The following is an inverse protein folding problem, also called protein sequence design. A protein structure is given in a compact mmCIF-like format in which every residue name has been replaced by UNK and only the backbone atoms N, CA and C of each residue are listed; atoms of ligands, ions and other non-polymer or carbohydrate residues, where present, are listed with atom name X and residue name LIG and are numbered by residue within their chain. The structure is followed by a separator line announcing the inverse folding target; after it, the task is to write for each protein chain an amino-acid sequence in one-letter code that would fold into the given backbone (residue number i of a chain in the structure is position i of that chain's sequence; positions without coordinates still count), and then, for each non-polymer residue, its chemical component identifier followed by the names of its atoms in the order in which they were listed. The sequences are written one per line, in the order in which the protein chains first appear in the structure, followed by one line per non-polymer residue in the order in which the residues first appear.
data_IF_623665329907
#
_entry.id   IF_623665329907
#
_cell.length_a   1.000
_cell.length_b   1.000
_cell.length_c   1.000
_cell.angle_alpha   90.00
_cell.angle_beta   90.00
_cell.angle_gamma   90.00
#
_symmetry.space_group_name_H-M   'P 1'
#
loop_
_entity.id
_entity.type
_entity.pdbx_description
1 polymer ?
#
# COMPACT_ATOMS: atom_id res chain seq x y z
N UNK A 1 -17.02 1.97 -6.69
CA UNK A 1 -16.92 1.33 -5.40
C UNK A 1 -17.09 0.13 -5.94
N UNK A 2 -16.28 -0.86 -5.40
CA UNK A 2 -16.22 -2.06 -6.28
C UNK A 2 -17.36 -2.72 -5.77
N UNK A 3 -17.82 -2.67 -4.39
CA UNK A 3 -18.19 -3.29 -3.26
C UNK A 3 -19.71 -3.17 -3.53
N UNK A 4 -20.13 -1.70 -3.96
CA UNK A 4 -21.14 -1.11 -4.31
C UNK A 4 -21.77 -1.68 -5.99
N UNK A 5 -20.92 -1.13 -6.75
CA UNK A 5 -20.84 -1.77 -8.04
C UNK A 5 -21.41 -3.42 -8.16
N UNK A 6 -20.82 -4.24 -7.47
CA UNK A 6 -20.93 -5.67 -7.33
C UNK A 6 -22.39 -5.88 -6.67
N UNK A 7 -22.92 -5.10 -5.80
CA UNK A 7 -24.81 -5.18 -5.44
C UNK A 7 -25.63 -4.56 -6.42
N UNK A 8 -24.93 -3.29 -7.10
CA UNK A 8 -26.11 -2.28 -7.72
C UNK A 8 -27.35 -3.52 -8.23
N UNK A 9 -26.62 -4.39 -9.47
CA UNK A 9 -27.81 -5.01 -10.39
C UNK A 9 -28.67 -5.79 -9.45
N UNK A 10 -28.23 -6.20 -8.13
CA UNK A 10 -29.62 -6.79 -7.65
C UNK A 10 -30.00 -5.74 -6.78
N UNK A 11 -29.51 -4.73 -5.98
CA UNK A 11 -30.11 -3.74 -5.02
C UNK A 11 -31.01 -2.48 -5.71
N UNK A 12 -31.09 -2.50 -7.89
CA UNK A 12 -31.75 -1.48 -8.05
C UNK A 12 -32.77 -2.20 -8.56
N UNK A 13 -32.94 -3.44 -8.40
CA UNK A 13 -33.63 -4.91 -9.68
C UNK A 13 -34.92 -4.22 -9.13
N UNK A 14 -36.22 -4.04 -8.91
CA UNK A 14 -37.61 -3.69 -8.45
C UNK A 14 -38.31 -5.04 -8.94
N UNK A 15 -37.73 -5.95 -9.86
CA UNK A 15 -38.84 -7.49 -10.30
C UNK A 15 -38.32 -8.45 -8.95
N UNK A 16 -37.05 -7.75 -8.27
CA UNK A 16 -36.36 -9.31 -7.13
C UNK A 16 -37.18 -9.24 -6.54
N UNK A 17 -38.13 -10.03 -5.50
CA UNK A 17 -38.52 -10.23 -4.15
C UNK A 17 -37.32 -9.60 -2.63
N UNK A 18 -38.02 -8.52 -2.76
CA UNK A 18 -36.84 -7.79 -1.46
C UNK A 18 -35.99 -9.01 -0.27
N UNK A 19 -36.49 -9.74 0.16
CA UNK A 19 -35.94 -10.71 0.75
C UNK A 19 -35.11 -11.47 0.16
N UNK A 20 -35.34 -11.98 -1.19
CA UNK A 20 -34.08 -12.39 -1.85
C UNK A 20 -33.16 -11.57 -2.47
N UNK A 21 -33.23 -10.30 -2.85
CA UNK A 21 -32.53 -9.41 -3.28
C UNK A 21 -31.45 -9.09 -1.62
N UNK A 22 -31.79 -8.38 -0.85
CA UNK A 22 -31.46 -8.92 0.45
C UNK A 22 -30.31 -9.93 0.98
N UNK A 23 -30.99 -11.40 1.04
CA UNK A 23 -30.28 -12.63 0.57
C UNK A 23 -29.07 -12.55 -0.17
N UNK A 24 -29.27 -12.47 -1.07
CA UNK A 24 -28.56 -12.34 -2.50
C UNK A 24 -27.00 -11.40 -2.47
N UNK A 25 -27.23 -10.13 -2.04
CA UNK A 25 -26.50 -8.77 -1.36
C UNK A 25 -25.77 -9.45 -0.50
N UNK A 26 -26.42 -9.88 0.90
CA UNK A 26 -25.45 -10.85 2.27
C UNK A 26 -24.38 -11.97 1.47
N UNK A 27 -25.00 -13.08 0.42
CA UNK A 27 -23.64 -13.76 0.36
C UNK A 27 -23.00 -13.21 -0.52
N UNK A 28 -22.72 -12.39 -1.54
CA UNK A 28 -21.76 -11.09 -2.15
C UNK A 28 -20.96 -10.65 -1.12
N UNK A 29 -21.71 -9.88 -0.28
CA UNK A 29 -20.39 -9.50 0.63
C UNK A 29 -19.41 -9.90 1.53
N UNK A 30 -20.23 -10.98 1.92
CA UNK A 30 -19.75 -12.65 3.12
C UNK A 30 -18.54 -13.12 2.02
N UNK A 31 -18.53 -12.60 0.47
CA UNK A 31 -17.24 -13.24 -0.36
C UNK A 31 -16.39 -12.55 -0.65
N UNK A 32 -16.55 -11.17 -0.31
CA UNK A 32 -16.15 -9.87 -1.14
C UNK A 32 -14.87 -9.73 0.31
N UNK A 33 -13.52 -10.38 0.03
CA UNK A 33 -12.34 -10.25 0.93
C UNK A 33 -11.21 -9.39 -0.04
N UNK A 34 -10.40 -9.05 0.40
CA UNK A 34 -9.21 -8.45 -0.52
C UNK A 34 -7.89 -8.03 0.82
N UNK A 35 -6.90 -8.60 0.29
CA UNK A 35 -5.67 -8.12 1.00
C UNK A 35 -5.15 -9.42 1.86
N UNK A 36 -4.83 -9.89 2.67
CA UNK A 36 -5.02 -10.58 4.07
C UNK A 36 -5.83 -10.59 4.49
N UNK A 37 -6.60 -9.51 5.01
CA UNK A 37 -7.07 -9.38 6.28
C UNK A 37 -8.71 -8.06 6.14
N UNK A 38 -8.78 -7.68 4.61
CA UNK A 38 -9.67 -6.98 4.20
C UNK A 38 -10.93 -7.51 3.86
N UNK A 39 -12.21 -7.38 4.12
CA UNK A 39 -13.29 -7.93 4.23
C UNK A 39 -14.75 -6.46 4.21
N UNK A 40 -15.84 -7.06 3.44
CA UNK A 40 -16.73 -5.86 4.15
C UNK A 40 -17.45 -6.67 5.11
N UNK A 41 -18.17 -5.58 5.47
CA UNK A 41 -19.58 -5.91 6.78
C UNK A 41 -20.52 -5.24 6.49
N UNK A 42 -21.87 -5.46 7.02
CA UNK A 42 -22.92 -4.47 6.86
C UNK A 42 -23.62 -4.97 7.96
N UNK A 43 -24.71 -3.29 8.51
CA UNK A 43 -25.67 -3.15 9.97
C UNK A 43 -26.48 -2.69 9.31
N UNK A 44 -27.60 -3.27 9.91
CA UNK A 44 -29.18 -1.98 9.64
C UNK A 44 -28.67 -0.97 10.39
N UNK A 45 -29.59 0.06 9.99
CA UNK A 45 -29.33 1.63 11.33
C UNK A 45 -29.40 1.66 12.57
N UNK A 46 -29.86 0.37 13.36
CA UNK A 46 -30.43 -0.12 14.62
C UNK A 46 -28.89 -0.71 15.34
N UNK A 47 -27.70 -0.75 14.34
CA UNK A 47 -26.88 -1.76 14.48
C UNK A 47 -26.68 -3.10 15.02
N UNK A 48 -27.50 -3.49 14.40
CA UNK A 48 -27.82 -5.07 14.52
C UNK A 48 -26.71 -5.52 13.12
N UNK A 49 -25.76 -6.45 13.36
CA UNK A 49 -24.64 -6.79 12.35
C UNK A 49 -25.93 -8.05 11.37
N UNK A 50 -25.37 -7.95 10.18
CA UNK A 50 -26.00 -8.47 8.44
C UNK A 50 -25.17 -8.95 8.35
N UNK A 51 -23.45 -8.89 8.24
CA UNK A 51 -22.81 -9.36 7.29
C UNK A 51 -21.50 -9.43 8.40
N UNK A 52 -20.94 -10.16 8.58
CA UNK A 52 -19.77 -10.19 9.17
C UNK A 52 -18.37 -11.15 8.52
N UNK A 53 -18.13 -11.65 7.90
CA UNK A 53 -17.14 -12.68 7.23
C UNK A 53 -16.43 -13.75 7.91
N UNK A 54 -15.43 -12.78 8.77
CA UNK A 54 -14.54 -12.69 9.06
C UNK A 54 -14.98 -13.54 10.81
N UNK A 55 -16.00 -12.94 11.18
CA UNK A 55 -16.62 -13.01 12.91
C UNK A 55 -18.09 -13.79 12.54
N UNK A 56 -18.71 -14.38 11.99
CA UNK A 56 -20.20 -15.07 11.65
C UNK A 56 -21.00 -15.22 12.64
N UNK A 57 -20.26 -15.22 13.97
CA UNK A 57 -21.23 -14.97 15.49
C UNK A 57 -21.80 -13.74 15.74
N UNK A 58 -21.11 -12.72 15.06
CA UNK A 58 -21.53 -11.35 15.16
C UNK A 58 -23.06 -11.07 14.56
N UNK A 59 -23.34 -11.85 13.71
CA UNK A 59 -24.36 -11.84 12.97
C UNK A 59 -25.92 -12.33 13.51
N UNK A 60 -26.20 -10.93 13.73
CA UNK A 60 -28.20 -11.35 14.10
C UNK A 60 -27.72 -10.57 15.22
N UNK A 61 -26.48 -10.15 16.04
CA UNK A 61 -26.51 -9.21 17.21
C UNK A 61 -26.32 -8.11 17.32
N UNK A 62 -26.74 -7.14 18.30
CA UNK A 62 -27.05 -5.69 18.35
C UNK A 62 -25.60 -5.12 18.55
N UNK A 63 -24.87 -4.61 18.03
CA UNK A 63 -23.40 -3.96 18.34
C UNK A 63 -23.39 -2.79 18.48
N UNK A 64 -24.58 -1.90 18.63
CA UNK A 64 -24.53 -0.45 18.32
C UNK A 64 -23.96 0.54 19.57
N UNK A 65 -23.98 -0.55 20.93
CA UNK A 65 -23.34 -0.10 21.92
C UNK A 65 -21.86 -0.34 22.94
N UNK A 66 -21.73 -1.01 21.59
CA UNK A 66 -20.16 -2.16 21.85
C UNK A 66 -19.38 -1.24 21.81
N UNK A 67 -18.90 -0.97 22.86
CA UNK A 67 -17.56 -0.11 23.58
C UNK A 67 -16.29 -0.71 23.13
N UNK A 68 -15.28 -0.50 22.77
CA UNK A 68 -13.75 -0.68 22.49
C UNK A 68 -13.28 -1.10 23.76
N UNK A 69 -11.91 -1.13 24.20
CA UNK A 69 -10.87 -0.95 25.25
C UNK A 69 -10.58 0.47 25.66
N UNK A 70 -11.00 1.53 25.04
CA UNK A 70 -10.97 2.57 24.69
C UNK A 70 -12.16 3.59 25.32
N UNK A 71 -13.19 2.85 24.89
CA UNK A 71 -14.62 3.50 25.41
C UNK A 71 -14.84 3.87 23.89
N UNK A 72 -14.80 3.73 22.80
CA UNK A 72 -15.04 3.96 21.50
C UNK A 72 -16.38 2.99 21.06
N UNK A 73 -17.42 3.73 20.71
CA UNK A 73 -18.81 3.05 20.30
C UNK A 73 -18.44 3.36 18.99
N UNK A 74 -17.84 2.50 17.88
CA UNK A 74 -17.49 2.46 16.77
C UNK A 74 -18.49 2.23 15.76
N UNK A 75 -19.42 1.41 16.30
CA UNK A 75 -20.83 1.00 15.31
C UNK A 75 -21.43 2.40 15.29
N UNK A 76 -21.80 2.88 16.11
CA UNK A 76 -22.55 4.11 16.60
C UNK A 76 -21.90 5.23 15.50
N UNK A 77 -20.65 5.46 16.06
CA UNK A 77 -19.35 6.30 15.00
C UNK A 77 -20.05 6.16 13.42
N UNK A 78 -19.58 4.99 13.17
CA UNK A 78 -19.57 4.92 11.58
C UNK A 78 -20.97 4.98 10.80
N UNK A 79 -22.19 4.42 12.06
CA UNK A 79 -23.11 4.69 11.73
C UNK A 79 -24.03 6.13 11.02
N UNK A 80 -23.55 7.20 11.97
CA UNK A 80 -23.74 8.28 12.07
C UNK A 80 -22.33 8.89 10.33
N UNK A 81 -21.12 8.40 9.97
CA UNK A 81 -20.60 8.71 9.18
C UNK A 81 -21.69 8.25 7.94
N UNK A 82 -22.13 7.43 7.82
CA UNK A 82 -22.60 6.54 6.73
C UNK A 82 -24.06 7.46 6.84
N UNK A 83 -24.66 7.75 7.42
CA UNK A 83 -25.70 8.74 7.64
C UNK A 83 -25.87 9.80 6.87
N UNK A 84 -24.30 10.57 7.29
CA UNK A 84 -23.82 11.83 6.95
C UNK A 84 -23.25 11.99 5.67
N UNK A 85 -23.73 11.00 4.44
CA UNK A 85 -22.93 11.28 3.12
C UNK A 85 -21.90 10.49 2.88
N UNK A 86 -21.22 9.55 4.42
CA UNK A 86 -20.25 8.13 4.27
C UNK A 86 -19.03 8.94 4.37
N UNK A 87 -18.29 8.30 5.48
CA UNK A 87 -17.02 8.66 6.07
C UNK A 87 -16.17 7.95 6.82
N UNK A 88 -14.81 8.34 7.42
CA UNK A 88 -13.90 7.77 8.04
C UNK A 88 -13.71 7.85 9.51
N UNK A 89 -13.62 6.16 9.88
CA UNK A 89 -13.59 6.26 11.42
C UNK A 89 -12.46 5.02 11.62
N UNK A 90 -11.89 5.95 13.07
CA UNK A 90 -10.70 4.61 13.17
C UNK A 90 -11.25 4.07 14.78
N UNK A 91 -11.22 2.85 15.03
CA UNK A 91 -11.24 2.10 16.11
C UNK A 91 -10.45 1.25 16.54
N UNK A 92 -10.64 0.07 17.70
CA UNK A 92 -9.81 -0.96 17.95
C UNK A 92 -10.60 -2.08 17.23
N UNK A 93 -9.92 -3.65 16.55
CA UNK A 93 -10.70 -4.27 16.40
C UNK A 93 -10.04 -5.21 16.04
N UNK A 94 -10.56 -6.90 16.06
CA UNK A 94 -9.65 -7.49 15.87
C UNK A 94 -9.52 -8.21 14.40
N UNK A 95 -8.09 -8.50 14.24
CA UNK A 95 -7.39 -8.79 13.28
C UNK A 95 -7.60 -9.79 13.07
N UNK A 96 -7.65 -10.29 11.60
CA UNK A 96 -8.39 -12.04 11.16
C UNK A 96 -7.02 -12.85 11.31
N UNK A 97 -5.75 -11.97 10.66
CA UNK A 97 -4.78 -12.88 10.63
C UNK A 97 -3.90 -13.30 12.10
N UNK A 98 -4.31 -12.68 13.24
CA UNK A 98 -3.47 -12.64 14.21
C UNK A 98 -4.05 -13.28 15.23
N UNK A 99 -5.48 -12.79 15.58
CA UNK A 99 -6.53 -12.83 16.38
C UNK A 99 -6.22 -11.29 17.60
N UNK A 100 -5.77 -10.72 17.06
CA UNK A 100 -5.25 -9.29 18.28
C UNK A 100 -6.12 -8.36 17.84
N UNK A 101 -6.24 -7.44 19.00
CA UNK A 101 -7.33 -6.17 18.98
C UNK A 101 -5.84 -5.26 18.22
N UNK A 102 -6.36 -4.39 17.20
CA UNK A 102 -5.69 -3.59 16.45
C UNK A 102 -6.34 -2.55 15.82
N UNK A 103 -5.29 -1.19 15.82
CA UNK A 103 -6.43 -0.33 15.24
C UNK A 103 -6.72 -0.40 13.84
N UNK A 104 -7.63 0.13 13.48
CA UNK A 104 -8.90 -0.44 11.99
C UNK A 104 -9.27 1.01 11.94
N UNK A 105 -8.88 1.30 10.52
CA UNK A 105 -9.22 2.55 9.79
C UNK A 105 -10.43 2.11 8.92
N UNK A 106 -11.94 2.20 9.09
CA UNK A 106 -13.01 2.00 8.08
C UNK A 106 -13.59 2.96 7.15
N UNK A 107 -13.70 2.83 6.05
CA UNK A 107 -14.79 3.27 5.65
C UNK A 107 -16.36 2.98 5.88
N UNK A 108 -17.04 3.95 5.76
CA UNK A 108 -18.62 3.33 6.19
C UNK A 108 -19.29 4.49 5.09
N UNK A 109 -20.42 3.45 4.33
CA UNK A 109 -21.68 4.51 3.16
C UNK A 109 -23.19 3.59 3.78
N UNK A 110 -23.74 4.26 3.22
CA UNK A 110 -25.24 4.23 3.18
C UNK A 110 -26.09 3.54 1.93
N UNK A 111 -26.83 2.78 2.60
CA UNK A 111 -27.44 2.58 1.59
C UNK A 111 -29.48 2.39 1.81
N UNK A 112 -29.80 3.82 1.27
CA UNK A 112 -30.96 4.52 1.43
C UNK A 112 -31.99 3.21 1.55
N UNK A 113 -32.57 2.58 0.37
CA UNK A 113 -33.17 2.01 0.35
C UNK A 113 -33.75 0.95 1.39
N UNK A 114 -32.89 0.21 2.10
CA UNK A 114 -32.62 -0.74 2.73
C UNK A 114 -32.30 -0.17 4.33
N UNK A 115 -31.87 1.08 4.54
CA UNK A 115 -31.33 1.46 5.71
C UNK A 115 -30.40 0.78 6.31
N UNK A 116 -29.50 0.12 5.03
CA UNK A 116 -28.27 -0.70 5.63
C UNK A 116 -26.74 0.44 5.73
N UNK A 117 -26.06 0.27 6.41
CA UNK A 117 -24.59 0.48 6.75
C UNK A 117 -23.60 -0.64 5.85
N UNK A 118 -22.78 -0.38 5.18
CA UNK A 118 -22.24 -1.42 4.37
C UNK A 118 -20.47 -0.18 4.60
N UNK A 119 -19.76 -0.90 5.86
CA UNK A 119 -18.36 -0.51 5.96
C UNK A 119 -17.54 -1.40 5.28
N UNK A 120 -16.25 -0.86 5.27
CA UNK A 120 -14.84 -1.85 4.62
C UNK A 120 -13.50 -0.48 5.89
N UNK A 121 -12.21 -1.79 5.55
CA UNK A 121 -11.33 -0.77 6.38
C UNK A 121 -9.82 -1.80 6.04
N UNK A 122 -9.09 -1.19 6.58
CA UNK A 122 -7.68 -1.52 6.70
C UNK A 122 -7.16 -1.89 7.95
N UNK A 123 -5.99 -2.21 8.57
CA UNK A 123 -5.49 -2.22 9.92
C UNK A 123 -4.49 -1.33 9.73
N UNK A 124 -4.04 -0.42 10.92
CA UNK A 124 -2.86 1.23 10.49
C UNK A 124 -1.53 0.10 10.18
N UNK A 125 -1.21 -0.91 11.42
CA UNK A 125 0.15 -1.70 10.97
C UNK A 125 0.42 -2.62 9.79
N UNK A 126 -0.83 -2.66 8.85
CA UNK A 126 -0.49 -2.98 7.90
C UNK A 126 0.26 -2.03 6.51
N UNK A 127 -0.14 -0.59 6.65
CA UNK A 127 -0.07 0.17 5.74
C UNK A 127 1.57 0.41 6.25
N UNK A 128 1.64 0.57 7.83
CA UNK A 128 2.66 1.28 8.60
C UNK A 128 4.09 -0.34 7.88
N UNK A 129 3.66 -1.13 7.60
CA UNK A 129 4.64 -2.28 7.22
C UNK A 129 5.01 -2.33 5.96
N UNK A 130 3.73 -1.93 4.80
CA UNK A 130 3.79 -2.01 3.66
C UNK A 130 4.56 -0.86 3.34
N UNK A 131 4.75 0.42 4.23
CA UNK A 131 5.83 1.83 4.21
C UNK A 131 7.22 1.37 4.26
N UNK A 132 7.36 0.55 5.55
CA UNK A 132 8.46 0.14 6.05
C UNK A 132 9.51 -0.38 4.79
N UNK A 133 8.68 -1.43 4.40
CA UNK A 133 9.25 -2.53 3.60
C UNK A 133 9.53 -1.60 1.67
N UNK A 134 8.68 -0.69 1.43
CA UNK A 134 8.89 -0.09 0.18
C UNK A 134 10.04 0.63 1.13
N UNK A 135 10.42 1.49 1.92
CA UNK A 135 11.40 2.10 2.13
C UNK A 135 12.79 1.43 2.48
N UNK A 136 12.45 0.23 2.93
CA UNK A 136 13.83 -0.49 2.70
C UNK A 136 14.14 -1.19 1.30
N UNK A 137 13.43 -1.22 0.40
CA UNK A 137 14.12 -1.18 -0.71
C UNK A 137 14.53 -0.21 -1.46
N UNK A 138 14.26 0.50 -1.42
CA UNK A 138 14.14 2.17 -1.71
C UNK A 138 15.64 2.55 -1.27
N UNK A 139 16.01 2.02 0.33
CA UNK A 139 17.42 2.69 0.57
C UNK A 139 18.58 1.51 -0.17
N UNK A 140 17.63 0.35 -0.28
CA UNK A 140 18.80 -0.91 -1.12
C UNK A 140 19.23 -0.59 -1.99
N UNK A 141 18.29 0.32 -3.19
CA UNK A 141 18.43 0.92 -4.44
C UNK A 141 19.84 1.90 -4.20
N UNK A 142 19.65 3.00 -3.68
CA UNK A 142 20.39 3.87 -3.21
C UNK A 142 21.31 3.62 -3.24
N UNK A 143 21.96 2.36 -2.03
CA UNK A 143 23.17 2.13 -1.92
C UNK A 143 23.75 1.38 -2.93
N UNK A 144 23.40 0.78 -3.84
CA UNK A 144 23.63 -0.03 -4.69
C UNK A 144 23.98 0.88 -5.94
N UNK A 145 23.07 2.26 -6.17
CA UNK A 145 23.46 3.11 -7.16
C UNK A 145 24.48 3.85 -6.52
N UNK A 146 24.75 4.46 -5.46
CA UNK A 146 25.74 5.13 -5.02
C UNK A 146 27.20 4.43 -5.18
N UNK A 147 27.46 3.39 -4.79
CA UNK A 147 28.33 2.36 -5.08
C UNK A 147 28.76 1.86 -6.48
N UNK A 148 27.60 1.74 -6.97
CA UNK A 148 28.28 2.02 -8.92
C UNK A 148 28.33 3.13 -9.11
N UNK A 149 27.91 4.15 -8.92
CA UNK A 149 28.68 5.77 -9.19
C UNK A 149 30.30 6.10 -8.62
N UNK A 150 30.23 5.44 -7.61
CA UNK A 150 31.68 5.76 -7.01
C UNK A 150 33.00 4.80 -8.25
N UNK A 151 32.16 4.02 -8.16
CA UNK A 151 33.66 2.75 -8.98
C UNK A 151 33.55 3.45 -10.46
N UNK A 152 32.43 4.01 -10.87
CA UNK A 152 32.65 4.24 -12.59
C UNK A 152 33.58 5.86 -12.35
N UNK A 153 33.24 6.67 -11.85
CA UNK A 153 34.40 7.74 -11.07
C UNK A 153 35.46 7.47 -11.07
N UNK A 154 35.99 6.28 -9.89
CA UNK A 154 37.17 5.96 -9.94
C UNK A 154 37.65 5.69 -10.76
N UNK A 155 37.14 4.55 -11.84
CA UNK A 155 37.95 3.54 -13.04
C UNK A 155 37.93 4.95 -13.97
N UNK A 156 36.98 5.82 -13.85
CA UNK A 156 37.04 7.27 -14.97
C UNK A 156 38.30 7.95 -15.15
N UNK A 157 38.61 8.03 -13.46
CA UNK A 157 40.37 8.53 -12.95
C UNK A 157 41.02 8.15 -13.11
N UNK A 158 40.99 7.06 -13.40
CA UNK A 158 42.16 6.05 -13.34
C UNK A 158 42.74 5.68 -14.39
N UNK A 159 41.69 5.75 -15.79
CA UNK A 159 41.83 5.66 -16.98
C UNK A 159 42.34 6.83 -17.47
N UNK A 160 42.06 8.40 -17.16
CA UNK A 160 42.50 9.45 -17.60
C UNK A 160 44.02 9.32 -16.88
N UNK A 161 44.15 9.39 -15.65
CA UNK A 161 45.62 9.28 -15.08
C UNK A 161 46.51 7.77 -16.17
N UNK A 162 46.41 7.13 -16.58
CA UNK A 162 47.20 6.29 -17.35
C UNK A 162 46.99 6.92 -18.59
N UNK A 163 46.23 7.23 -19.38
CA UNK A 163 46.56 8.21 -20.40
C UNK A 163 46.80 9.22 -20.42
N UNK A 164 46.88 10.14 -19.87
CA UNK A 164 48.20 10.93 -19.20
C UNK A 164 49.61 10.86 -19.11
N UNK A 165 49.56 9.88 -18.25
CA UNK A 165 51.04 9.33 -18.27
C UNK A 165 51.61 8.29 -19.46
N UNK A 166 50.87 7.76 -20.58
CA UNK A 166 51.06 6.95 -21.62
C UNK A 166 51.51 7.94 -22.27
N UNK A 167 51.01 9.54 -22.99
CA UNK A 167 51.17 10.45 -23.61
C UNK A 167 52.50 10.90 -22.95
N UNK A 168 52.80 11.08 -22.13
CA UNK A 168 53.52 12.12 -21.47
C UNK A 168 55.00 10.93 -21.46
N UNK A 169 55.15 9.81 -21.46
CA UNK A 169 56.19 8.97 -21.91
C UNK A 169 56.09 8.87 -23.09
N UNK A 170 55.36 8.99 -24.04
CA UNK A 170 55.24 9.00 -25.70
C UNK A 170 56.35 10.29 -26.24
N UNK A 171 55.71 11.36 -25.57
CA UNK A 171 56.22 12.68 -25.93
C UNK A 171 57.91 12.56 -25.14
N UNK A 172 58.54 11.99 -24.51
CA UNK A 172 59.49 12.36 -23.86
C UNK A 172 60.48 11.17 -24.80
N UNK A 173 59.78 9.89 -25.25
CA UNK A 173 60.92 9.10 -26.22
C UNK A 173 60.63 9.47 -26.94
N UNK A 174 59.91 10.87 -27.86
CA UNK A 174 60.15 11.50 -29.25
C UNK A 174 61.41 12.29 -28.86
N UNK A 175 61.42 13.18 -28.19
CA UNK A 175 61.87 14.60 -27.88
C UNK A 175 63.95 13.64 -27.93
N UNK A 176 63.79 12.47 -26.88
CA UNK A 176 65.15 11.86 -26.94
C UNK A 176 65.05 11.49 -27.75
N UNK A 177 64.63 10.65 -29.31
CA UNK A 177 65.09 10.40 -30.43
C UNK A 177 65.71 11.47 -31.41
N UNK A 178 65.00 12.17 -31.39
CA UNK A 178 65.51 14.16 -32.19
C UNK A 178 66.26 14.60 -31.53
N UNK A 179 66.89 14.38 -30.12
CA UNK A 179 67.82 15.26 -29.75
C UNK A 179 69.29 14.50 -30.31
N UNK A 180 68.97 12.66 -30.32
CA UNK A 180 69.99 12.10 -30.38
C UNK A 180 70.49 12.17 -32.25
N UNK A 181 69.23 12.60 -32.69
CA UNK A 181 69.37 12.70 -34.75
C UNK A 181 69.81 14.19 -34.72
N UNK A 182 69.45 15.22 -34.09
CA UNK A 182 70.22 16.46 -34.29
C UNK A 182 71.44 16.27 -33.40
N UNK A 183 71.97 15.41 -32.49
CA UNK A 183 73.13 15.45 -32.03
C UNK A 183 74.47 14.93 -33.47
N UNK A 184 74.16 13.38 -33.63
CA UNK A 184 74.39 13.23 -34.74
C UNK A 184 75.15 14.01 -36.27
N UNK A 185 73.71 14.65 -36.35
CA UNK A 185 74.06 15.73 -37.47
C UNK A 185 75.32 16.84 -37.19
N UNK A 186 74.98 17.44 -35.93
CA UNK A 186 76.11 18.84 -35.97
C UNK A 186 77.50 18.10 -35.40
N UNK A 187 78.03 17.07 -35.30
CA UNK A 187 79.18 16.10 -35.33
C UNK A 187 79.93 15.93 -36.74
N UNK A 188 79.26 15.75 -37.86
CA UNK A 188 79.62 15.70 -39.22
C UNK A 188 79.91 17.16 -39.79
#
# INVERSE_FOLDING_TARGET
DVAFDAISHIYNDSTIEERVAKARVKAILNRLTYGSDGYFFAYDKHGTNLVHPVLPELVGENLLHLEDENGDRLIEALLYQAQSGGGFHQYLWQKPSTGDIVPKLSYAAWLDKWEWMIGTGLYIEDVSQEVANMRAAVNKNIETTFFSVVVILVVTVAVIIVLTLAINLHEHRLADKNLKELAHKTVM
#
